data_IF_436940784553
#
_entry.id   IF_436940784553
#
_cell.length_a   1.000
_cell.length_b   1.000
_cell.length_c   1.000
_cell.angle_alpha   90.00
_cell.angle_beta   90.00
_cell.angle_gamma   90.00
#
_symmetry.space_group_name_H-M   'P 1'
#
loop_
_entity.id
_entity.type
_entity.pdbx_description
1 polymer ?
#
# COMPACT_ATOMS: atom_id res chain seq x y z
N UNK A 1 -10.62 -47.52 13.08
CA UNK A 1 -9.79 -47.81 13.72
C UNK A 1 -9.81 -45.72 13.52
N UNK A 2 -11.05 -44.81 13.04
CA UNK A 2 -11.11 -43.50 13.59
C UNK A 2 -12.11 -43.13 14.58
N UNK A 3 -12.53 -44.05 14.92
CA UNK A 3 -13.92 -43.88 15.80
C UNK A 3 -13.17 -44.21 17.80
N UNK A 4 -11.74 -45.09 17.24
CA UNK A 4 -11.55 -45.10 18.28
C UNK A 4 -10.20 -44.27 18.80
N UNK A 5 -9.83 -43.44 17.92
CA UNK A 5 -8.77 -42.21 17.83
C UNK A 5 -9.60 -41.14 18.69
N UNK A 6 -10.73 -40.91 17.59
CA UNK A 6 -11.43 -39.84 18.01
C UNK A 6 -11.87 -39.75 19.81
N UNK A 7 -12.19 -41.26 20.43
CA UNK A 7 -12.83 -41.37 21.76
C UNK A 7 -11.20 -41.23 22.66
N UNK A 8 -9.81 -41.61 22.22
CA UNK A 8 -8.99 -40.89 22.80
C UNK A 8 -8.42 -39.74 22.94
N UNK A 9 -9.06 -38.89 21.82
CA UNK A 9 -8.86 -37.25 21.60
C UNK A 9 -9.57 -36.78 22.87
N UNK A 10 -10.56 -37.11 22.77
CA UNK A 10 -11.84 -36.49 23.72
C UNK A 10 -11.65 -36.95 24.70
N UNK A 11 -10.75 -37.75 25.54
CA UNK A 11 -10.58 -38.39 26.37
C UNK A 11 -8.85 -37.25 27.09
N UNK A 12 -7.95 -37.25 26.19
CA UNK A 12 -7.29 -36.23 26.70
C UNK A 12 -7.15 -34.96 26.87
N UNK A 13 -8.47 -34.60 25.87
CA UNK A 13 -9.42 -32.94 26.11
C UNK A 13 -9.64 -32.68 27.29
N UNK A 14 -10.44 -34.43 28.17
CA UNK A 14 -10.80 -33.92 29.35
C UNK A 14 -9.66 -33.77 30.38
N UNK A 15 -8.48 -34.29 29.83
CA UNK A 15 -7.30 -34.16 31.19
C UNK A 15 -6.33 -33.01 30.77
N UNK A 16 -6.77 -32.03 30.10
CA UNK A 16 -6.54 -30.51 29.71
C UNK A 16 -5.12 -30.46 29.69
N UNK A 17 -4.01 -31.19 28.98
CA UNK A 17 -3.06 -31.30 28.21
C UNK A 17 -3.52 -30.46 26.77
N UNK A 18 -4.29 -31.27 26.03
CA UNK A 18 -4.31 -30.85 24.39
C UNK A 18 -4.69 -29.38 24.57
N UNK A 19 -5.79 -28.62 25.54
CA UNK A 19 -6.27 -27.34 26.03
C UNK A 19 -4.30 -26.39 25.64
N UNK A 20 -3.43 -26.73 26.63
CA UNK A 20 -1.91 -26.02 26.10
C UNK A 20 -1.70 -26.21 24.91
N UNK A 21 -1.76 -27.16 24.70
CA UNK A 21 -1.03 -27.63 22.94
C UNK A 21 -2.11 -26.74 21.72
N UNK A 22 -2.96 -26.96 22.09
CA UNK A 22 -4.74 -25.65 20.93
C UNK A 22 -3.75 -24.31 21.71
N UNK A 23 -3.64 -24.14 22.92
CA UNK A 23 -3.22 -22.33 22.67
C UNK A 23 -2.18 -22.47 22.53
N UNK A 24 -1.40 -23.13 22.27
CA UNK A 24 0.35 -22.83 21.77
C UNK A 24 0.07 -22.73 20.25
N UNK A 25 -0.71 -23.74 19.89
CA UNK A 25 -0.64 -23.84 17.66
C UNK A 25 -1.86 -22.67 17.80
N UNK A 26 -2.76 -22.13 18.31
CA UNK A 26 -3.19 -20.75 18.33
C UNK A 26 -2.76 -19.49 18.41
N UNK A 27 -1.65 -19.15 19.65
CA UNK A 27 -0.59 -18.49 19.82
C UNK A 27 0.26 -18.47 18.05
N UNK A 28 1.20 -19.63 18.35
CA UNK A 28 2.42 -19.65 17.09
C UNK A 28 1.06 -18.83 15.72
N UNK A 29 0.27 -20.02 15.31
CA UNK A 29 -0.03 -19.07 13.75
C UNK A 29 -0.88 -18.03 14.10
N UNK A 30 -1.37 -17.14 14.69
CA UNK A 30 -1.84 -16.15 15.43
C UNK A 30 -0.81 -15.33 14.81
N UNK A 31 0.12 -15.13 15.77
CA UNK A 31 1.50 -14.07 15.26
C UNK A 31 2.03 -14.43 14.46
N UNK A 32 2.35 -15.76 13.09
CA UNK A 32 2.83 -15.41 12.32
C UNK A 32 1.67 -14.75 11.20
N UNK A 33 0.61 -15.28 11.54
CA UNK A 33 -0.41 -14.48 10.70
C UNK A 33 -0.34 -12.47 10.77
N UNK A 34 -0.54 -12.72 12.06
CA UNK A 34 -0.19 -11.10 12.37
C UNK A 34 0.50 -10.32 11.71
N UNK A 35 1.77 -10.78 11.83
CA UNK A 35 2.92 -10.27 11.29
C UNK A 35 2.98 -9.91 9.47
N UNK A 36 2.51 -11.15 9.02
CA UNK A 36 2.12 -11.61 7.64
C UNK A 36 1.25 -10.01 7.30
N UNK A 37 -0.12 -10.40 7.82
CA UNK A 37 -0.67 -8.98 7.85
C UNK A 37 -0.20 -7.70 8.24
N UNK A 38 0.53 -7.35 8.90
CA UNK A 38 1.27 -6.22 9.22
C UNK A 38 2.43 -5.96 7.59
N UNK A 39 3.09 -6.83 7.29
CA UNK A 39 3.21 -6.54 6.01
C UNK A 39 3.13 -6.37 4.45
N UNK A 40 1.84 -7.28 4.78
CA UNK A 40 1.18 -7.09 3.61
C UNK A 40 0.30 -5.77 3.78
N UNK A 41 -0.24 -5.30 4.94
CA UNK A 41 -0.50 -3.97 5.27
C UNK A 41 0.48 -2.67 5.04
N UNK A 42 1.67 -3.00 5.11
CA UNK A 42 3.06 -2.32 5.23
C UNK A 42 3.06 -1.72 3.65
N UNK A 43 3.31 -3.32 3.28
CA UNK A 43 3.69 -3.45 1.54
C UNK A 43 2.59 -2.68 0.72
N UNK A 44 1.26 -2.72 1.09
CA UNK A 44 0.44 -2.26 0.22
C UNK A 44 -0.02 -0.87 0.89
N UNK A 45 0.55 -0.01 1.81
CA UNK A 45 1.18 1.04 1.80
C UNK A 45 1.56 1.90 0.86
N UNK A 46 3.18 0.99 1.36
CA UNK A 46 3.56 1.28 -0.11
C UNK A 46 3.38 1.68 -1.33
N UNK A 47 2.73 0.12 -1.82
CA UNK A 47 2.43 -0.07 -3.03
C UNK A 47 0.99 1.17 -3.57
N UNK A 48 0.40 1.44 -2.65
CA UNK A 48 -0.64 2.54 -2.54
C UNK A 48 0.16 4.05 -2.79
N UNK A 49 1.13 4.14 -2.61
CA UNK A 49 2.00 5.15 -2.94
C UNK A 49 2.69 4.96 -4.36
N UNK A 50 3.05 3.75 -4.48
CA UNK A 50 3.37 2.72 -6.02
C UNK A 50 2.56 2.80 -6.70
N UNK A 51 1.18 2.64 -6.34
CA UNK A 51 0.00 2.74 -7.61
C UNK A 51 -0.34 3.89 -8.32
N UNK A 52 -0.04 5.42 -7.63
CA UNK A 52 0.29 6.23 -8.72
C UNK A 52 1.83 6.23 -9.96
N UNK A 53 2.41 5.28 -9.89
CA UNK A 53 3.68 5.40 -10.05
C UNK A 53 3.46 5.27 -11.54
N UNK A 54 2.66 5.21 -12.34
CA UNK A 54 3.32 5.56 -14.15
C UNK A 54 1.96 6.89 -14.06
N UNK A 55 0.88 6.83 -14.10
CA UNK A 55 -0.15 7.38 -14.27
C UNK A 55 -0.32 7.96 -16.23
N UNK A 56 0.70 7.62 -16.58
CA UNK A 56 0.86 7.79 -17.98
C UNK A 56 1.89 6.68 -18.53
N UNK A 57 1.72 6.03 -20.01
CA UNK A 57 2.85 5.11 -20.28
C UNK A 57 4.52 5.25 -20.28
N UNK A 58 4.92 6.50 -19.56
CA UNK A 58 6.13 6.82 -19.52
C UNK A 58 6.37 8.06 -18.59
N UNK A 59 6.73 7.96 -17.23
CA UNK A 59 6.82 9.11 -16.19
C UNK A 59 8.11 9.47 -16.06
N UNK A 60 8.31 10.94 -16.16
CA UNK A 60 9.89 11.57 -16.22
C UNK A 60 9.46 12.52 -14.83
N UNK A 61 10.76 12.35 -14.10
CA UNK A 61 10.79 13.17 -12.67
C UNK A 61 12.25 13.64 -12.70
N UNK A 62 11.87 15.50 -12.27
CA UNK A 62 12.99 16.13 -12.27
C UNK A 62 13.10 16.84 -10.73
N UNK A 63 14.05 16.62 -10.38
CA UNK A 63 13.73 18.03 -8.96
C UNK A 63 14.18 19.35 -9.19
N UNK A 64 13.82 19.43 -10.60
CA UNK A 64 13.98 21.12 -11.23
C UNK A 64 13.02 20.82 -12.60
N UNK A 65 12.81 22.34 -13.17
CA UNK A 65 11.65 22.25 -14.36
C UNK A 65 12.71 21.97 -15.17
N UNK A 66 11.61 21.04 -16.14
CA UNK A 66 12.19 20.84 -17.60
C UNK A 66 12.42 22.03 -18.19
N UNK A 67 13.58 21.53 -18.89
CA UNK A 67 13.88 23.05 -20.27
C UNK A 67 12.49 22.93 -21.33
N UNK A 68 12.18 24.07 -21.70
CA UNK A 68 11.25 24.36 -22.50
C UNK A 68 10.77 23.63 -23.88
N UNK A 69 12.41 23.31 -24.54
CA UNK A 69 12.42 22.55 -25.33
C UNK A 69 11.71 21.19 -25.46
N UNK A 70 11.78 20.57 -24.38
CA UNK A 70 11.01 19.13 -24.04
C UNK A 70 9.47 19.46 -24.19
N UNK A 71 9.30 19.96 -24.47
CA UNK A 71 7.61 20.34 -23.94
C UNK A 71 7.21 20.58 -25.66
N UNK A 72 8.16 21.57 -26.35
CA UNK A 72 8.01 21.94 -27.51
C UNK A 72 8.05 20.50 -28.15
N UNK A 73 9.34 19.31 -27.63
CA UNK A 73 8.83 18.09 -28.79
C UNK A 73 8.00 17.29 -28.36
N UNK A 74 7.64 17.10 -27.45
CA UNK A 74 6.12 16.25 -26.62
C UNK A 74 5.01 16.92 -27.88
N UNK A 75 4.83 18.26 -27.81
CA UNK A 75 3.75 18.49 -28.54
C UNK A 75 4.07 18.32 -29.75
N UNK A 76 5.09 18.45 -30.35
CA UNK A 76 5.42 17.99 -31.71
C UNK A 76 5.30 16.58 -32.00
N UNK A 77 5.23 15.68 -31.80
CA UNK A 77 4.84 14.29 -31.39
C UNK A 77 4.28 13.34 -31.11
N UNK A 78 2.78 14.97 -31.21
CA UNK A 78 1.59 14.83 -30.89
C UNK A 78 1.08 13.79 -29.43
N UNK A 79 2.40 13.66 -28.85
CA UNK A 79 1.95 12.50 -27.05
C UNK A 79 1.46 13.48 -25.95
N UNK A 80 0.13 12.68 -25.55
CA UNK A 80 -0.02 13.30 -24.25
C UNK A 80 0.60 13.37 -23.21
N UNK A 81 0.07 14.56 -22.13
CA UNK A 81 1.04 14.88 -21.46
C UNK A 81 -0.13 15.22 -20.44
N UNK A 82 0.47 14.78 -19.19
CA UNK A 82 -0.17 15.66 -17.80
C UNK A 82 1.56 16.00 -17.11
N UNK A 83 1.57 16.98 -16.17
CA UNK A 83 2.15 17.24 -14.69
C UNK A 83 1.72 17.31 -13.98
N UNK A 84 2.47 16.67 -12.92
CA UNK A 84 2.54 16.85 -11.67
C UNK A 84 3.79 17.66 -10.68
N UNK A 85 3.67 18.40 -9.57
CA UNK A 85 4.51 18.86 -8.58
C UNK A 85 3.66 18.52 -7.13
N UNK A 86 4.98 17.06 -6.85
CA UNK A 86 4.51 17.17 -5.09
C UNK A 86 5.76 17.96 -3.70
N UNK A 87 5.28 18.24 -3.42
CA UNK A 87 6.05 19.35 -1.87
C UNK A 87 5.05 18.79 -0.78
N UNK A 88 6.45 19.03 0.02
CA UNK A 88 5.51 18.80 1.74
C UNK A 88 5.35 20.58 1.88
N UNK A 89 4.29 20.59 2.86
CA UNK A 89 3.85 22.41 2.93
C UNK A 89 3.14 22.33 4.07
N UNK A 90 3.03 23.39 5.37
CA UNK A 90 2.50 23.86 6.15
C UNK A 90 1.00 23.87 5.59
N UNK A 91 -0.23 23.29 6.12
CA UNK A 91 -1.41 23.73 5.81
C UNK A 91 -1.65 24.18 6.79
N UNK A 92 -2.78 25.51 7.09
CA UNK A 92 -3.64 26.08 7.68
C UNK A 92 -5.25 25.64 7.66
N UNK A 93 -5.76 25.06 8.47
CA UNK A 93 -6.89 24.90 8.60
C UNK A 93 -7.58 25.62 9.64
N UNK A 94 -8.57 26.45 9.80
CA UNK A 94 -8.92 27.41 10.45
C UNK A 94 -7.75 27.57 12.19
N UNK A 95 -8.04 27.06 12.95
CA UNK A 95 -6.41 27.22 14.53
C UNK A 95 -5.97 25.88 14.33
N UNK A 96 -5.90 25.38 13.50
CA UNK A 96 -4.64 23.86 13.56
C UNK A 96 -3.63 24.37 12.34
N UNK A 97 -2.75 24.30 12.56
CA UNK A 97 -1.70 24.22 11.25
C UNK A 97 -1.21 22.53 11.91
N UNK A 98 -1.25 21.86 10.20
CA UNK A 98 -0.67 20.25 9.78
C UNK A 98 0.24 20.79 8.64
N UNK A 99 1.50 19.61 8.71
CA UNK A 99 2.23 19.28 7.86
C UNK A 99 1.56 18.44 6.42
N UNK A 100 1.54 18.70 5.49
CA UNK A 100 0.67 18.27 4.48
C UNK A 100 1.99 17.92 3.32
N UNK A 101 1.50 16.64 2.55
CA UNK A 101 2.41 16.63 1.34
C UNK A 101 1.26 17.18 0.23
N UNK A 102 1.57 17.92 -0.71
CA UNK A 102 0.54 19.15 -1.23
C UNK A 102 1.09 18.13 -2.98
N UNK A 103 0.30 17.70 -3.50
CA UNK A 103 0.50 16.71 -5.30
C UNK A 103 -0.46 17.90 -6.27
N UNK A 104 0.04 18.92 -6.49
CA UNK A 104 -0.07 19.95 -7.85
C UNK A 104 -0.43 18.96 -9.24
N UNK A 105 -1.48 18.58 -9.92
CA UNK A 105 -1.55 18.21 -11.21
C UNK A 105 -2.28 19.46 -12.26
N UNK A 106 -1.92 19.06 -13.42
CA UNK A 106 -2.28 19.52 -15.06
C UNK A 106 -3.49 18.85 -15.12
N UNK A 107 -4.74 19.71 -15.85
CA UNK A 107 -6.23 19.05 -16.15
C UNK A 107 -5.35 17.95 -17.43
N UNK A 108 -6.34 16.66 -17.28
CA UNK A 108 -5.39 15.50 -17.62
C UNK A 108 -4.88 14.60 -17.13
N UNK A 109 -4.65 15.07 -15.85
CA UNK A 109 -3.58 13.93 -14.81
C UNK A 109 -4.96 13.02 -14.32
N UNK A 110 -4.76 11.35 -14.25
CA UNK A 110 -3.80 10.44 -14.73
C UNK A 110 -4.06 10.14 -16.05
N UNK A 111 -3.10 10.48 -17.29
CA UNK A 111 -3.24 9.95 -18.44
C UNK A 111 -3.53 8.22 -18.97
N UNK A 112 -3.32 7.96 -17.52
CA UNK A 112 -3.82 6.16 -17.30
C UNK A 112 -4.19 5.80 -16.05
N UNK A 113 -5.65 5.25 -16.17
CA UNK A 113 -6.14 5.14 -14.77
C UNK A 113 -7.45 6.07 -14.25
N UNK A 114 -7.63 5.85 -13.06
CA UNK A 114 -8.45 7.18 -12.37
C UNK A 114 -8.12 7.07 -11.11
N UNK A 115 -8.59 8.38 -10.97
CA UNK A 115 -8.82 9.07 -9.36
C UNK A 115 -9.52 8.77 -8.20
#
# INVERSE_FOLDING_TARGET
>A
MLRLALRMLLRDWRAGELRVLALALVLAVGGVASVAFFADRVRQALTREAHQVLGADMLMTADHAWAPEFRDEIVRRGLQRAESMNFVSMVRAGNETLLAAVKAVTPGYPLRGKL
#
